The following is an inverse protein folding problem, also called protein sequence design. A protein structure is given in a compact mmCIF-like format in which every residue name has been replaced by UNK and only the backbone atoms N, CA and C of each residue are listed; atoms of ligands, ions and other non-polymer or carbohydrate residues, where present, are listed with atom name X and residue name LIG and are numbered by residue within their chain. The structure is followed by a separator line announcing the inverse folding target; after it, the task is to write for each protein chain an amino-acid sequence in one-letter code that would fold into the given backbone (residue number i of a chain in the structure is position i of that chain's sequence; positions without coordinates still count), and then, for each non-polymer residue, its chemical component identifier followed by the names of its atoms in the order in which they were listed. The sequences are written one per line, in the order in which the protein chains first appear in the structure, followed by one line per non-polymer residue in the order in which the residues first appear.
data_IF_517752354966
#
_entry.id   IF_517752354966
#
_cell.length_a   1.000
_cell.length_b   1.000
_cell.length_c   1.000
_cell.angle_alpha   90.00
_cell.angle_beta   90.00
_cell.angle_gamma   90.00
#
_symmetry.space_group_name_H-M   'P 1'
#
loop_
_entity.id
_entity.type
_entity.pdbx_description
1 polymer ?
#
# COMPACT_ATOMS: atom_id res chain seq x y z
N UNK A 1 -3.59 -5.61 -38.19
CA UNK A 1 -4.34 -5.09 -37.56
C UNK A 1 -3.78 -5.88 -35.79
N UNK A 2 -2.51 -5.37 -35.23
CA UNK A 2 -2.09 -5.72 -34.17
C UNK A 2 -2.69 -5.36 -32.88
N UNK A 3 -3.72 -6.24 -31.97
CA UNK A 3 -4.05 -4.96 -31.19
C UNK A 3 -2.56 -5.17 -29.47
N UNK A 4 -2.07 -3.97 -29.68
CA UNK A 4 -1.08 -3.53 -29.01
C UNK A 4 -1.26 -4.05 -27.21
N UNK A 5 -1.15 -5.06 -26.77
CA UNK A 5 -1.10 -5.79 -25.51
C UNK A 5 -0.92 -4.43 -24.36
N UNK A 6 -1.78 -4.39 -23.51
CA UNK A 6 -1.49 -3.29 -22.46
C UNK A 6 -0.31 -3.46 -21.41
N UNK A 7 0.56 -3.07 -21.63
CA UNK A 7 2.09 -3.38 -20.98
C UNK A 7 1.88 -2.82 -20.04
N UNK A 8 1.18 -2.05 -19.17
CA UNK A 8 0.95 -1.16 -18.58
C UNK A 8 0.01 -2.08 -16.88
N UNK A 9 0.20 -3.31 -16.88
CA UNK A 9 -0.38 -4.28 -15.96
C UNK A 9 0.82 -4.91 -15.28
N UNK A 10 1.69 -5.54 -16.64
CA UNK A 10 3.11 -6.04 -16.20
C UNK A 10 3.53 -5.90 -14.79
N UNK A 11 3.79 -6.55 -13.72
CA UNK A 11 4.06 -6.44 -11.99
C UNK A 11 3.21 -5.39 -11.74
N UNK A 12 2.11 -5.49 -11.33
CA UNK A 12 1.12 -4.75 -10.32
C UNK A 12 0.82 -6.37 -9.92
N UNK A 13 0.70 -5.95 -8.39
CA UNK A 13 0.13 -7.34 -7.49
C UNK A 13 -0.92 -7.87 -7.64
N UNK A 14 -1.78 -7.07 -8.48
CA UNK A 14 -3.62 -7.66 -8.52
C UNK A 14 -2.53 -8.44 -9.84
N UNK A 15 -2.38 -7.92 -10.81
CA UNK A 15 -2.28 -8.62 -12.09
C UNK A 15 -2.12 -10.55 -12.03
N UNK A 16 -1.88 -11.25 -11.80
CA UNK A 16 -1.55 -12.36 -11.50
C UNK A 16 -3.23 -12.60 -11.51
N UNK A 17 -3.48 -13.91 -12.22
CA UNK A 17 -4.85 -14.68 -12.45
C UNK A 17 -5.20 -15.04 -11.01
N UNK A 18 -4.73 -15.47 -10.09
CA UNK A 18 -5.57 -16.08 -8.86
C UNK A 18 -5.79 -14.19 -8.23
N UNK A 19 -5.25 -13.42 -8.09
CA UNK A 19 -5.40 -12.20 -7.35
C UNK A 19 -6.26 -11.61 -8.32
N UNK A 20 -6.83 -11.55 -9.37
CA UNK A 20 -7.50 -10.78 -9.82
C UNK A 20 -8.73 -11.51 -9.85
N UNK A 21 -9.09 -12.76 -9.83
CA UNK A 21 -10.31 -13.46 -9.46
C UNK A 21 -10.59 -13.58 -8.03
N UNK A 22 -9.42 -13.66 -6.73
CA UNK A 22 -9.88 -12.95 -5.52
C UNK A 22 -10.61 -11.50 -5.55
N UNK A 23 -10.06 -10.59 -6.57
CA UNK A 23 -10.78 -9.02 -6.28
C UNK A 23 -12.17 -9.03 -6.82
N UNK A 24 -12.62 -10.04 -7.96
CA UNK A 24 -13.75 -10.09 -8.44
C UNK A 24 -14.54 -10.61 -7.55
N UNK A 25 -13.92 -11.52 -6.39
CA UNK A 25 -15.05 -12.49 -5.78
C UNK A 25 -15.18 -11.47 -4.67
N UNK A 26 -13.92 -10.81 -4.22
CA UNK A 26 -14.79 -9.67 -3.03
C UNK A 26 -15.73 -8.80 -3.54
N UNK A 27 -15.57 -8.11 -4.91
CA UNK A 27 -16.12 -7.19 -5.45
C UNK A 27 -18.01 -7.48 -5.63
N UNK A 28 -18.35 -9.10 -5.94
CA UNK A 28 -19.13 -9.34 -5.85
C UNK A 28 -19.95 -9.67 -4.70
N UNK A 29 -19.54 -9.62 -3.59
CA UNK A 29 -19.98 -10.00 -1.72
C UNK A 29 -20.11 -8.21 -1.89
N UNK A 30 -19.20 -7.23 -2.20
CA UNK A 30 -19.51 -5.63 -1.68
C UNK A 30 -18.68 -5.10 -2.47
N UNK A 31 -19.76 -3.64 -3.04
CA UNK A 31 -18.60 -2.81 -3.92
C UNK A 31 -19.67 -1.61 -3.55
N UNK A 32 -18.82 -0.28 -3.38
CA UNK A 32 -17.15 -0.12 -3.61
C UNK A 32 -16.27 -0.83 -2.25
N UNK A 33 -15.18 -1.17 -2.78
CA UNK A 33 -14.16 -2.25 -2.08
C UNK A 33 -12.64 -1.54 -2.12
N UNK A 34 -12.26 -0.94 -0.92
CA UNK A 34 -10.74 -0.14 -1.13
C UNK A 34 -9.95 -1.52 -1.03
N UNK A 35 -9.20 -2.45 -1.37
CA UNK A 35 -8.25 -3.28 -1.38
C UNK A 35 -6.80 -3.01 -1.24
N UNK A 36 -5.99 -3.14 -0.18
CA UNK A 36 -4.65 -3.02 0.08
C UNK A 36 -3.60 -4.24 0.22
N UNK A 37 -3.02 -4.26 -0.81
CA UNK A 37 -2.05 -5.32 -0.54
C UNK A 37 -0.86 -5.43 0.49
N UNK A 38 -0.85 -5.96 1.56
CA UNK A 38 0.56 -5.54 2.56
C UNK A 38 1.41 -6.05 2.31
N UNK A 39 1.97 -7.25 1.39
CA UNK A 39 3.20 -7.44 0.75
C UNK A 39 3.93 -5.99 0.04
N UNK A 40 3.06 -5.46 -0.60
CA UNK A 40 3.51 -4.30 -1.23
C UNK A 40 3.92 -2.99 -0.31
N UNK A 41 3.12 -3.07 1.12
CA UNK A 41 3.37 -1.88 1.69
C UNK A 41 4.74 -2.36 2.28
N UNK A 42 5.36 -3.97 2.75
CA UNK A 42 6.55 -3.92 3.57
C UNK A 42 7.30 -3.76 2.37
N UNK A 43 7.34 -4.49 1.30
CA UNK A 43 8.67 -4.37 0.49
C UNK A 43 8.94 -2.90 0.31
N UNK A 44 7.91 -1.85 0.04
CA UNK A 44 8.09 -0.65 0.09
C UNK A 44 9.09 0.55 1.19
N UNK A 45 8.20 -0.22 2.59
CA UNK A 45 9.08 0.20 4.00
C UNK A 45 10.39 -0.78 4.07
N UNK A 46 10.98 -1.89 3.86
CA UNK A 46 12.17 -1.91 3.40
C UNK A 46 12.93 -1.60 2.57
N UNK A 47 12.24 -1.33 1.24
CA UNK A 47 13.41 -0.73 0.03
C UNK A 47 13.51 0.65 1.06
N UNK A 48 12.81 1.34 1.52
CA UNK A 48 13.05 2.56 2.15
C UNK A 48 14.43 2.57 3.39
N UNK A 49 13.61 1.94 4.27
CA UNK A 49 14.88 1.15 5.49
C UNK A 49 15.86 1.02 4.92
N UNK A 50 16.26 0.64 3.67
CA UNK A 50 17.65 -0.06 3.20
C UNK A 50 18.69 1.40 2.79
N UNK A 51 18.29 2.69 2.36
CA UNK A 51 18.64 3.63 2.49
C UNK A 51 19.87 4.53 3.60
N UNK A 52 20.53 4.05 3.34
CA UNK A 52 22.23 4.31 4.24
C UNK A 52 22.36 5.85 4.69
N UNK A 53 21.37 6.91 3.47
CA UNK A 53 21.80 8.34 3.47
C UNK A 53 20.89 9.23 4.00
N UNK A 54 19.82 8.61 5.29
CA UNK A 54 18.74 8.69 5.43
C UNK A 54 18.48 8.43 7.01
N UNK A 55 18.70 9.79 8.15
CA UNK A 55 18.26 8.88 9.48
C UNK A 55 17.28 8.47 9.92
N UNK A 56 15.95 8.88 9.25
CA UNK A 56 14.88 9.10 9.91
C UNK A 56 13.73 9.18 8.41
N UNK A 57 12.40 8.38 8.38
CA UNK A 57 11.60 8.64 7.91
C UNK A 57 10.07 8.83 8.21
N UNK A 58 9.33 9.77 7.73
CA UNK A 58 8.31 9.84 8.54
C UNK A 58 7.27 9.64 7.96
N UNK A 59 6.18 8.89 7.89
CA UNK A 59 4.99 8.41 6.95
C UNK A 59 3.93 9.20 7.00
N UNK A 60 3.41 10.54 5.86
CA UNK A 60 2.16 10.71 6.38
C UNK A 60 0.97 10.48 6.58
N UNK A 61 0.71 10.67 7.48
CA UNK A 61 -0.69 9.86 7.94
C UNK A 61 -1.87 9.83 6.75
N UNK A 62 -1.85 10.94 6.29
CA UNK A 62 -3.27 12.05 5.65
C UNK A 62 -3.10 11.18 4.38
N UNK A 63 -1.98 10.14 3.94
CA UNK A 63 -1.90 9.67 2.65
C UNK A 63 -2.56 8.00 2.69
N UNK A 64 -2.56 7.48 4.00
CA UNK A 64 -3.43 6.54 3.74
C UNK A 64 -3.70 6.37 5.63
N UNK A 65 -4.69 6.44 6.15
CA UNK A 65 -4.57 6.54 7.67
C UNK A 65 -5.16 4.77 8.31
N UNK A 66 -5.25 4.27 7.02
CA UNK A 66 -5.45 2.92 7.44
C UNK A 66 -4.67 1.89 9.00
N UNK A 67 -5.52 1.82 9.98
CA UNK A 67 -4.43 1.00 10.91
C UNK A 67 -3.78 -0.04 10.75
N UNK A 68 -3.97 -1.05 10.20
CA UNK A 68 -2.88 -2.16 9.57
C UNK A 68 -1.51 -1.63 8.82
N UNK A 69 -1.81 -0.62 7.80
CA UNK A 69 -0.76 0.28 7.13
C UNK A 69 0.35 0.81 8.44
N UNK A 70 -0.46 2.02 9.48
CA UNK A 70 0.30 2.44 10.39
C UNK A 70 0.62 1.51 11.22
N UNK A 71 0.36 0.55 11.46
CA UNK A 71 0.82 -1.03 11.76
C UNK A 71 2.09 -1.29 11.77
N UNK A 72 1.98 -1.87 10.20
CA UNK A 72 3.21 -1.92 9.39
C UNK A 72 4.30 -0.97 8.94
N UNK A 73 3.86 0.24 8.85
CA UNK A 73 4.84 1.25 9.00
C UNK A 73 5.51 1.54 10.58
N UNK A 74 4.71 2.00 11.47
CA UNK A 74 5.42 1.64 13.04
C UNK A 74 6.23 0.37 13.39
N UNK A 75 6.14 -1.00 12.83
CA UNK A 75 6.59 -2.01 13.00
C UNK A 75 7.97 -2.12 12.45
N UNK A 76 8.15 -1.33 10.88
CA UNK A 76 9.12 -1.22 10.06
C UNK A 76 10.15 0.13 10.88
N UNK A 77 9.91 0.34 12.20
CA UNK A 77 10.43 1.55 13.00
C UNK A 77 10.30 3.18 12.32
N UNK A 78 9.44 3.17 11.76
CA UNK A 78 9.58 4.73 10.66
C UNK A 78 8.70 5.53 11.40
N UNK A 79 8.90 6.98 11.85
CA UNK A 79 8.24 8.06 12.36
C UNK A 79 6.84 8.18 11.88
N UNK A 80 5.64 8.94 12.47
CA UNK A 80 4.70 10.13 11.97
C UNK A 80 4.72 10.83 11.64
N UNK A 81 4.30 11.84 10.36
CA UNK A 81 3.76 13.23 10.29
C UNK A 81 2.58 13.35 10.31
N UNK A 82 2.00 13.94 10.89
CA UNK A 82 0.85 14.43 11.31
C UNK A 82 0.12 15.57 11.23
N UNK A 83 -0.71 16.69 10.38
CA UNK A 83 -1.01 17.88 10.23
C UNK A 83 -2.21 17.79 11.03
N UNK A 84 -3.01 17.33 11.85
CA UNK A 84 -3.79 17.76 12.30
C UNK A 84 -4.09 17.12 13.99
N UNK A 85 -4.56 17.38 14.72
CA UNK A 85 -4.87 17.03 16.34
C UNK A 85 -5.84 15.76 15.73
N UNK A 86 -6.19 15.29 15.10
CA UNK A 86 -7.26 14.14 14.88
C UNK A 86 -6.28 13.06 14.11
N UNK A 87 -5.25 13.31 13.91
CA UNK A 87 -4.31 12.26 12.98
C UNK A 87 -3.43 12.15 14.43
N UNK A 88 -3.51 12.43 15.33
CA UNK A 88 -2.77 12.02 16.59
C UNK A 88 -3.20 11.11 17.47
N UNK A 89 -4.33 11.37 17.27
CA UNK A 89 -5.63 10.35 17.81
C UNK A 89 -6.15 9.15 17.79
N UNK A 90 -5.56 9.18 16.40
CA UNK A 90 -5.96 8.05 15.66
C UNK A 90 -5.37 6.80 16.08
#
# INVERSE_FOLDING_TARGET
MQAEAASGIEGRWWSTEGRTQQLIDLARESSPLYVYDGPSVAQALSQLRSLSSIDSFFYAIKANPHPDVLRAVYEAGFGFECVSPGEVKH
#
